data_IF_758724483475
#
_entry.id   IF_758724483475
#
_cell.length_a   1.000
_cell.length_b   1.000
_cell.length_c   1.000
_cell.angle_alpha   90.00
_cell.angle_beta   90.00
_cell.angle_gamma   90.00
#
_symmetry.space_group_name_H-M   'P 1'
#
loop_
_entity.id
_entity.type
_entity.pdbx_description
1 polymer ?
#
# COMPACT_ATOMS: atom_id res chain seq x y z
N UNK A 1 -24.10 -9.81 7.23
CA UNK A 1 -22.74 -8.59 7.40
C UNK A 1 -22.91 -7.74 5.57
N UNK A 2 -23.33 -6.54 5.89
CA UNK A 2 -24.09 -6.01 4.49
C UNK A 2 -22.13 -5.89 4.19
N UNK A 3 -21.63 -5.89 2.66
CA UNK A 3 -20.43 -5.84 2.35
C UNK A 3 -20.03 -4.73 1.52
N UNK A 4 -21.48 -4.16 1.24
CA UNK A 4 -21.27 -3.03 0.39
C UNK A 4 -21.93 -2.03 0.74
N UNK A 5 -21.68 -1.08 1.77
CA UNK A 5 -22.54 -0.13 2.24
C UNK A 5 -22.27 1.15 1.69
N UNK A 6 -21.98 1.43 0.29
CA UNK A 6 -21.91 2.55 -0.93
C UNK A 6 -21.90 1.75 -1.73
N UNK A 7 -22.64 2.71 -2.83
CA UNK A 7 -23.22 2.09 -3.63
C UNK A 7 -22.37 2.52 -5.11
N UNK A 8 -21.21 3.31 -4.63
CA UNK A 8 -20.04 3.66 -5.49
C UNK A 8 -18.85 3.13 -5.26
N UNK A 9 -17.38 2.54 -5.46
CA UNK A 9 -16.35 2.35 -5.14
C UNK A 9 -16.24 3.53 -5.20
N UNK A 10 -15.38 3.90 -3.34
CA UNK A 10 -14.94 5.36 -3.25
C UNK A 10 -13.38 4.98 -3.97
N UNK A 11 -12.60 6.42 -4.47
CA UNK A 11 -11.44 5.79 -5.78
C UNK A 11 -10.13 6.92 -4.85
N UNK A 12 -10.83 7.46 -3.57
CA UNK A 12 -9.75 8.85 -2.95
C UNK A 12 -8.31 8.50 -2.58
N UNK A 13 -8.26 6.79 -2.12
CA UNK A 13 -7.10 6.11 -2.27
C UNK A 13 -6.08 6.12 -3.21
N UNK A 14 -6.84 5.59 -4.30
CA UNK A 14 -6.65 5.56 -5.68
C UNK A 14 -6.25 6.52 -6.74
N UNK A 15 -6.66 7.55 -6.15
CA UNK A 15 -6.20 8.78 -6.35
C UNK A 15 -5.24 9.11 -5.74
N UNK A 16 -4.39 9.14 -4.14
CA UNK A 16 -4.40 10.09 -3.06
C UNK A 16 -2.72 9.52 -3.26
N UNK A 17 -2.57 7.77 -3.54
CA UNK A 17 -1.38 7.36 -4.13
C UNK A 17 -0.40 7.34 -5.20
N UNK A 18 -1.45 8.16 -6.02
CA UNK A 18 -0.76 8.40 -8.17
C UNK A 18 0.89 9.57 -7.40
N UNK A 19 1.62 9.30 -8.16
CA UNK A 19 2.82 10.42 -8.05
C UNK A 19 2.26 11.78 -8.11
N UNK A 20 1.30 12.30 -8.89
CA UNK A 20 0.99 13.66 -9.00
C UNK A 20 -0.28 14.12 -7.55
N UNK A 21 -0.35 13.43 -6.76
CA UNK A 21 -0.88 13.15 -5.38
C UNK A 21 -0.19 12.94 -4.47
N UNK A 22 0.60 12.14 -4.63
CA UNK A 22 1.51 11.89 -3.22
C UNK A 22 2.97 12.61 -3.32
N UNK A 23 3.23 13.17 -4.36
CA UNK A 23 4.42 14.01 -4.23
C UNK A 23 4.52 14.73 -3.49
N UNK A 24 3.86 15.54 -2.84
CA UNK A 24 3.39 16.84 -2.44
C UNK A 24 3.69 16.32 -1.06
N UNK A 25 3.88 14.67 -0.82
CA UNK A 25 4.60 14.77 1.00
C UNK A 25 5.79 14.16 0.53
N UNK A 26 6.48 13.29 -0.27
CA UNK A 26 7.82 12.56 -0.32
C UNK A 26 8.34 13.11 -1.56
N UNK A 27 8.33 14.08 -2.46
CA UNK A 27 8.97 14.95 -3.37
C UNK A 27 8.71 13.79 -4.76
N UNK A 28 8.59 14.17 -5.99
CA UNK A 28 8.25 14.11 -6.89
C UNK A 28 9.24 12.59 -7.46
N UNK A 29 10.65 12.42 -7.21
CA UNK A 29 11.45 11.06 -7.51
C UNK A 29 10.89 10.19 -6.69
N UNK A 30 10.62 10.34 -5.36
CA UNK A 30 10.07 8.86 -4.26
C UNK A 30 8.82 8.73 -4.80
N UNK A 31 7.70 9.63 -5.14
CA UNK A 31 6.54 9.16 -5.62
C UNK A 31 6.59 8.36 -6.98
N UNK A 32 7.30 8.10 -7.46
CA UNK A 32 7.76 7.84 -9.01
C UNK A 32 8.59 6.37 -8.57
N UNK A 33 8.83 6.39 -7.49
CA UNK A 33 10.03 4.84 -7.53
C UNK A 33 8.53 4.00 -7.02
N UNK A 34 7.37 4.60 -6.14
CA UNK A 34 6.52 4.50 -5.27
C UNK A 34 5.35 3.33 -6.22
N UNK A 35 5.31 2.81 -7.10
CA UNK A 35 4.29 2.26 -7.99
C UNK A 35 2.99 0.98 -6.84
N UNK A 36 1.85 1.26 -7.47
CA UNK A 36 1.09 0.37 -6.78
C UNK A 36 0.36 -0.43 -7.86
N UNK A 37 -0.35 -1.28 -7.66
CA UNK A 37 -1.13 -2.20 -8.14
C UNK A 37 -2.39 -2.40 -7.72
N UNK A 38 -3.40 -2.96 -8.24
CA UNK A 38 -4.42 -3.07 -7.46
C UNK A 38 -4.80 -5.23 -7.32
N UNK A 39 -4.80 -5.68 -6.24
CA UNK A 39 -4.85 -7.30 -5.93
C UNK A 39 -6.50 -8.18 -6.29
N UNK A 40 -6.67 -7.08 -6.90
CA UNK A 40 -7.85 -7.76 -7.14
C UNK A 40 -8.35 -9.15 -8.20
N UNK A 41 -7.50 -9.14 -9.48
CA UNK A 41 -7.13 -10.03 -10.39
C UNK A 41 -5.63 -9.45 -10.87
N UNK A 42 -4.53 -9.92 -10.38
CA UNK A 42 -3.18 -9.75 -11.76
C UNK A 42 -3.27 -10.76 -12.95
N UNK A 43 -3.77 -10.16 -14.00
CA UNK A 43 -3.48 -10.15 -15.33
C UNK A 43 -2.11 -9.99 -15.39
N UNK A 44 -0.94 -10.74 -15.34
CA UNK A 44 0.37 -10.63 -16.26
C UNK A 44 -0.15 -10.38 -17.28
N UNK A 45 -0.64 -8.83 -18.04
CA UNK A 45 0.04 -8.98 -18.97
C UNK A 45 1.03 -7.95 -19.57
N UNK A 46 2.54 -9.04 -20.16
CA UNK A 46 3.47 -8.35 -20.34
C UNK A 46 3.92 -7.78 -21.62
N UNK A 47 4.39 -6.53 -20.57
CA UNK A 47 5.16 -5.33 -21.62
C UNK A 47 5.81 -4.34 -20.60
N UNK A 48 7.73 -4.59 -19.92
CA UNK A 48 8.16 -3.77 -19.59
C UNK A 48 7.79 -3.54 -17.78
N UNK A 49 7.68 -5.01 -17.42
CA UNK A 49 7.77 -5.02 -15.89
C UNK A 49 8.61 -5.67 -15.15
N UNK A 50 9.86 -5.89 -16.17
CA UNK A 50 11.13 -6.68 -15.49
C UNK A 50 11.99 -6.48 -14.30
N UNK A 51 11.44 -5.16 -14.01
CA UNK A 51 12.57 -4.62 -12.84
C UNK A 51 11.51 -3.98 -11.75
N UNK A 52 10.46 -4.27 -11.77
CA UNK A 52 9.12 -4.36 -11.15
C UNK A 52 8.93 -5.35 -10.06
N UNK A 53 9.72 -5.14 -8.71
CA UNK A 53 9.25 -6.05 -7.32
C UNK A 53 8.16 -5.71 -6.49
N UNK A 54 7.66 -6.34 -6.40
CA UNK A 54 6.70 -6.75 -5.45
C UNK A 54 7.36 -6.43 -3.70
N UNK A 55 7.21 -5.52 -3.16
CA UNK A 55 7.55 -4.76 -1.88
C UNK A 55 6.88 -5.05 -0.42
N UNK A 56 5.14 -4.96 -1.16
CA UNK A 56 4.61 -5.03 0.26
C UNK A 56 3.11 -5.46 -0.13
N UNK A 57 2.59 -5.70 0.06
CA UNK A 57 0.65 -5.85 0.10
C UNK A 57 0.64 -4.80 1.59
N UNK A 58 -0.86 -4.10 0.72
CA UNK A 58 -1.28 -3.05 1.76
C UNK A 58 -3.03 -3.46 1.19
N UNK A 59 -3.87 -4.09 2.18
CA UNK A 59 -4.87 -3.96 2.14
C UNK A 59 -5.92 -2.68 2.45
N UNK A 60 -6.67 -2.00 1.26
CA UNK A 60 -7.01 -0.44 1.89
C UNK A 60 -8.31 -0.37 2.05
N UNK A 61 -8.97 0.54 2.92
CA UNK A 61 -10.54 0.75 2.61
C UNK A 61 -10.36 2.23 3.38
N UNK A 62 -12.01 2.59 3.30
CA UNK A 62 -12.16 4.02 4.03
C UNK A 62 -12.30 3.23 5.16
N UNK A 63 -12.16 3.86 5.82
CA UNK A 63 -12.38 3.87 7.60
C UNK A 63 -13.98 3.95 7.77
N UNK A 64 -14.79 3.47 8.52
CA UNK A 64 -16.20 3.27 9.30
C UNK A 64 -15.91 2.66 10.13
N UNK A 65 -15.44 2.71 11.08
CA UNK A 65 -15.20 2.26 12.51
C UNK A 65 -14.95 0.62 12.21
N UNK A 66 -14.51 -0.29 11.23
CA UNK A 66 -14.50 -1.33 10.63
C UNK A 66 -13.38 -2.17 11.70
N UNK A 67 -13.11 -3.46 11.97
CA UNK A 67 -11.81 -4.35 11.55
C UNK A 67 -12.12 -4.75 10.34
N UNK A 68 -11.06 -4.89 9.39
CA UNK A 68 -10.87 -5.14 8.33
C UNK A 68 -10.36 -6.75 8.19
N UNK A 69 -11.10 -7.53 7.82
CA UNK A 69 -10.82 -9.12 7.07
C UNK A 69 -9.28 -9.05 6.51
N UNK A 70 -8.27 -9.79 7.24
CA UNK A 70 -7.44 -9.80 6.61
C UNK A 70 -6.40 -11.28 6.55
N UNK A 71 -7.47 -12.06 6.50
CA UNK A 71 -7.06 -13.21 6.38
C UNK A 71 -6.25 -13.63 5.46
N UNK A 72 -6.65 -13.22 3.95
CA UNK A 72 -6.05 -13.67 2.70
C UNK A 72 -4.86 -12.88 2.71
N UNK A 73 -5.00 -11.42 3.09
CA UNK A 73 -3.55 -10.71 2.60
C UNK A 73 -2.34 -11.27 3.58
N UNK A 74 -3.16 -11.65 4.77
CA UNK A 74 -1.89 -12.24 5.93
C UNK A 74 -1.56 -13.53 5.11
N UNK A 75 -2.35 -14.85 4.43
CA UNK A 75 -1.93 -16.16 4.16
C UNK A 75 -0.72 -15.66 3.04
N UNK A 76 -1.23 -14.60 2.27
CA UNK A 76 -0.53 -14.25 1.12
C UNK A 76 0.83 -13.73 1.49
N UNK A 77 0.93 -13.01 1.81
CA UNK A 77 1.96 -12.60 2.90
C UNK A 77 3.35 -13.17 3.14
N UNK A 78 2.54 -13.78 4.05
CA UNK A 78 3.04 -15.21 4.69
C UNK A 78 3.65 -16.12 3.78
N UNK A 79 3.18 -16.96 2.52
CA UNK A 79 3.35 -17.51 1.33
C UNK A 79 4.75 -16.83 0.45
N UNK A 80 4.31 -15.35 -0.11
CA UNK A 80 5.11 -14.73 -0.62
C UNK A 80 6.19 -14.05 0.26
N UNK A 81 6.39 -14.19 1.67
CA UNK A 81 7.74 -13.73 2.51
C UNK A 81 7.82 -11.74 2.21
N UNK A 82 6.32 -11.06 2.07
CA UNK A 82 6.30 -9.79 2.01
C UNK A 82 5.62 -9.19 3.20
N UNK A 83 6.39 -7.96 3.48
CA UNK A 83 5.30 -7.58 4.76
C UNK A 83 3.96 -7.33 4.27
N UNK A 84 2.94 -7.28 5.40
CA UNK A 84 1.66 -7.09 4.76
C UNK A 84 1.12 -5.63 5.67
N UNK A 85 0.35 -4.81 5.20
CA UNK A 85 -0.45 -3.99 6.03
C UNK A 85 -2.18 -3.39 5.54
N UNK A 86 -2.62 -3.51 6.46
CA UNK A 86 -4.21 -2.75 7.06
C UNK A 86 -3.86 -1.13 6.29
N UNK A 87 -4.70 -0.70 5.57
CA UNK A 87 -4.76 0.88 5.80
C UNK A 87 -6.03 1.70 5.45
N UNK A 88 -6.64 1.78 6.80
CA UNK A 88 -8.38 2.40 6.81
C UNK A 88 -8.04 3.64 6.34
N UNK A 89 -8.45 4.58 5.35
CA UNK A 89 -8.49 5.94 5.14
C UNK A 89 -9.68 6.89 5.82
N UNK A 90 -9.61 7.90 6.18
CA UNK A 90 -10.52 8.50 6.52
C UNK A 90 -10.05 9.88 5.34
N UNK A 91 -11.85 10.09 4.70
CA UNK A 91 -12.18 11.21 3.50
C UNK A 91 -11.58 12.76 4.44
N UNK A 92 -11.08 13.73 3.70
CA UNK A 92 -10.83 14.96 4.11
C UNK A 92 -12.67 15.48 3.52
N UNK A 93 -12.55 16.53 4.08
CA UNK A 93 -13.68 17.66 3.31
C UNK A 93 -13.43 18.37 2.92
N UNK A 94 -11.69 18.31 2.03
CA UNK A 94 -11.49 19.52 1.13
C UNK A 94 -10.81 18.05 -0.22
N UNK A 95 -11.18 19.05 -0.86
CA UNK A 95 -10.93 17.70 -2.63
C UNK A 95 -9.54 17.46 -2.47
N UNK A 96 -8.85 16.36 -3.34
CA UNK A 96 -7.97 16.14 -3.62
C UNK A 96 -7.21 17.26 -4.63
N UNK A 97 -6.37 17.84 -4.64
CA UNK A 97 -5.57 18.88 -4.88
C UNK A 97 -5.03 18.64 -6.61
N UNK A 98 -4.84 17.29 -6.61
CA UNK A 98 -4.33 16.46 -7.80
C UNK A 98 -5.33 15.93 -9.16
N UNK A 99 -6.52 15.95 -8.13
CA UNK A 99 -7.89 15.68 -8.51
C UNK A 99 -9.32 15.71 -7.90
N UNK A 100 -9.73 17.26 -8.41
CA UNK A 100 -10.87 17.67 -7.54
C UNK A 100 -11.98 17.51 -7.49
N UNK A 101 -12.04 16.46 -8.02
CA UNK A 101 -13.38 15.15 -7.92
C UNK A 101 -13.57 14.16 -7.22
N UNK A 102 -12.78 14.36 -6.29
CA UNK A 102 -12.56 13.21 -5.18
C UNK A 102 -11.50 13.70 -3.92
N UNK A 103 -12.49 13.31 -2.82
CA UNK A 103 -12.05 13.77 -1.64
C UNK A 103 -10.17 13.80 -1.51
N UNK A 104 -9.33 14.63 -0.84
CA UNK A 104 -8.53 14.06 0.05
C UNK A 104 -8.77 13.21 1.10
N UNK A 105 -7.25 12.64 1.80
CA UNK A 105 -7.38 12.00 2.96
C UNK A 105 -6.84 12.70 3.99
N UNK A 106 -7.85 12.92 5.51
CA UNK A 106 -6.99 13.52 6.41
C UNK A 106 -6.36 12.64 7.27
N UNK A 107 -6.98 11.23 7.64
CA UNK A 107 -5.83 10.20 8.23
C UNK A 107 -5.83 8.92 7.75
N UNK A 108 -4.86 7.74 8.21
CA UNK A 108 -4.99 6.68 8.10
C UNK A 108 -4.83 6.52 9.05
N UNK A 109 -6.08 4.78 9.59
CA UNK A 109 -5.46 3.89 10.78
C UNK A 109 -4.91 2.82 9.84
N UNK A 110 -3.50 2.54 9.85
CA UNK A 110 -2.43 1.57 9.77
C UNK A 110 -2.45 0.39 10.79
N UNK A 111 -2.09 -0.99 10.62
CA UNK A 111 -2.01 -1.91 11.46
C UNK A 111 -1.09 -3.03 10.32
N UNK A 112 -0.21 -3.58 10.87
CA UNK A 112 0.74 -4.33 10.44
C UNK A 112 0.24 -5.86 10.38
N UNK A 113 -0.14 -6.34 9.56
CA UNK A 113 -0.87 -7.90 9.53
C UNK A 113 0.51 -8.87 9.40
N UNK A 114 1.50 -8.22 9.09
CA UNK A 114 2.17 -9.48 8.68
C UNK A 114 3.67 -8.73 8.69
N UNK A 115 5.32 -9.16 8.79
CA UNK A 115 5.30 -10.58 9.56
C UNK A 115 4.79 -9.41 11.22
N UNK A 116 5.26 -10.32 12.15
CA UNK A 116 4.97 -9.77 13.34
C UNK A 116 3.16 -8.85 14.13
N UNK A 117 2.23 -9.41 13.75
CA UNK A 117 1.20 -8.13 13.39
C UNK A 117 1.74 -7.53 14.55
N UNK A 118 1.10 -6.31 14.50
CA UNK A 118 0.72 -5.55 15.08
C UNK A 118 -0.87 -5.47 15.99
N UNK A 119 -0.56 -5.55 17.74
CA UNK A 119 -1.66 -5.29 18.33
C UNK A 119 -2.57 -4.01 18.57
N UNK A 120 -1.92 -3.05 17.90
CA UNK A 120 -2.87 -1.55 18.24
C UNK A 120 -2.87 -1.11 16.65
N UNK A 121 -3.73 -0.64 16.39
CA UNK A 121 -4.23 0.76 15.35
C UNK A 121 -3.04 1.51 15.39
N UNK A 122 -2.16 1.78 14.39
CA UNK A 122 -1.71 3.61 14.54
C UNK A 122 -2.49 4.63 13.52
N UNK A 123 -1.98 5.61 14.04
CA UNK A 123 -2.91 6.63 13.24
C UNK A 123 -1.66 7.25 12.19
N UNK A 124 -1.58 7.90 11.46
CA UNK A 124 -0.77 8.27 10.65
C UNK A 124 -1.40 9.42 9.83
N UNK A 125 -0.91 10.53 10.00
CA UNK A 125 -1.02 11.75 8.81
C UNK A 125 -0.81 11.09 7.14
N UNK A 126 -1.50 11.81 6.27
CA UNK A 126 -1.17 11.08 4.94
C UNK A 126 0.59 11.50 4.86
N UNK A 127 1.06 12.34 5.34
CA UNK A 127 2.30 12.38 5.54
C UNK A 127 3.59 11.46 5.57
N UNK A 128 2.81 11.11 6.87
CA UNK A 128 3.23 9.96 7.65
C UNK A 128 3.24 8.72 7.29
N UNK A 129 2.06 8.22 6.56
CA UNK A 129 2.02 7.27 5.46
C UNK A 129 2.75 6.88 4.26
N UNK A 130 3.04 8.14 3.43
CA UNK A 130 3.36 8.46 2.43
C UNK A 130 5.07 8.31 2.95
N UNK A 131 5.77 8.50 4.20
CA UNK A 131 7.11 8.37 4.15
C UNK A 131 7.23 7.18 5.02
N UNK A 132 6.23 6.42 5.12
CA UNK A 132 6.17 5.15 5.93
C UNK A 132 6.30 4.23 4.68
N UNK A 133 5.65 4.32 3.28
CA UNK A 133 5.17 3.68 2.03
C UNK A 133 6.95 3.64 1.34
N UNK A 134 7.80 4.49 1.63
CA UNK A 134 9.26 5.29 1.34
C UNK A 134 10.35 4.18 2.04
N UNK A 135 9.64 4.22 3.79
CA UNK A 135 10.95 3.06 4.16
C UNK A 135 10.77 1.74 3.90
N UNK A 136 9.12 1.77 3.88
CA UNK A 136 8.87 -0.37 3.72
C UNK A 136 9.81 -0.63 2.37
N UNK A 137 9.42 0.23 1.43
CA UNK A 137 10.38 0.20 -0.37
C UNK A 137 11.75 -0.23 0.36
N UNK A 138 12.59 0.84 0.74
CA UNK A 138 14.02 0.71 1.00
C UNK A 138 14.13 -0.11 1.90
N UNK A 139 13.86 -0.47 3.05
CA UNK A 139 13.44 -1.92 3.62
C UNK A 139 13.94 -3.23 2.46
N UNK A 140 12.87 -3.29 1.85
CA UNK A 140 12.54 -4.90 1.37
C UNK A 140 13.79 -4.74 -0.30
N UNK A 141 13.88 -3.81 -0.14
CA UNK A 141 14.48 -3.09 -1.45
C UNK A 141 16.01 -4.22 -1.24
N UNK A 142 16.71 -3.20 0.62
CA UNK A 142 17.77 -3.79 1.18
C UNK A 142 17.71 -5.17 1.07
N UNK A 143 17.01 -6.02 1.74
CA UNK A 143 16.22 -7.21 1.62
C UNK A 143 16.88 -7.98 0.47
N UNK A 144 16.44 -7.63 -0.49
CA UNK A 144 16.02 -8.41 -1.60
C UNK A 144 17.68 -8.27 -2.56
N UNK A 145 18.38 -6.89 -2.05
CA UNK A 145 19.96 -7.09 -2.80
C UNK A 145 20.93 -7.91 -2.05
N UNK A 146 20.58 -8.23 -0.65
CA UNK A 146 21.43 -9.06 0.23
C UNK A 146 21.02 -10.19 0.47
N UNK A 147 20.19 -11.01 -0.70
CA UNK A 147 20.24 -12.59 -0.94
C UNK A 147 21.08 -12.78 -1.82
N UNK A 148 21.90 -13.24 -1.09
CA UNK A 148 22.43 -14.20 -2.41
C UNK A 148 21.37 -15.37 -3.23
N UNK A 149 21.98 -15.69 -4.30
CA UNK A 149 21.21 -16.80 -4.96
C UNK A 149 20.96 -17.90 -4.29
N UNK A 150 20.74 -18.79 -4.24
CA UNK A 150 20.24 -20.00 -3.20
C UNK A 150 21.24 -21.16 -4.03
N UNK A 151 21.31 -20.59 -5.73
CA UNK A 151 21.43 -21.42 -6.79
C UNK A 151 22.87 -21.73 -7.11
N UNK A 152 23.78 -20.72 -6.55
CA UNK A 152 25.38 -20.79 -7.01
C UNK A 152 25.91 -21.44 -5.84
N UNK A 153 26.38 -22.94 -5.74
CA UNK A 153 27.51 -23.67 -5.23
C UNK A 153 28.00 -24.48 -6.06
N UNK A 154 29.42 -23.72 -6.33
CA UNK A 154 30.58 -23.80 -7.69
C UNK A 154 29.94 -24.44 -8.59
N UNK A 155 30.07 -23.42 -10.11
CA UNK A 155 31.04 -24.07 -11.64
C UNK A 155 32.38 -23.61 -10.89
#
# INVERSE_FOLDING_TARGET
>A
MQEEQFLIRDRAYGVWHRTRSISRFIGTREARALTMADLDSVLFVEFGCSNKVPLALVEVARDIGQEKASGVIHQLARMAGLPAFVALYSPASRANPASPAWHDIEEFRVRRVWPKPEKRWRRLSPAEWAEALVQIRDWQLKRFSSQHAANDPAY
#
